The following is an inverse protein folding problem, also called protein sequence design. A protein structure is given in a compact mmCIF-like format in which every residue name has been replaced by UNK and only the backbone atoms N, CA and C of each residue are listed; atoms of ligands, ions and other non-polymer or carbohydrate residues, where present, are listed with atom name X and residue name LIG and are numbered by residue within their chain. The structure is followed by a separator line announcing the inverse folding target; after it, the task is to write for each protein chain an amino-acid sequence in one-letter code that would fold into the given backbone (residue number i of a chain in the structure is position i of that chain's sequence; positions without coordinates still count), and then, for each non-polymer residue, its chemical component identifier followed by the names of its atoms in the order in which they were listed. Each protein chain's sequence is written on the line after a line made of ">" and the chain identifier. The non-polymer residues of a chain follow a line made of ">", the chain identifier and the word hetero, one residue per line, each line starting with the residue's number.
data_IF_630365667687
#
_entry.id   IF_630365667687
#
_cell.length_a   1.000
_cell.length_b   1.000
_cell.length_c   1.000
_cell.angle_alpha   90.00
_cell.angle_beta   90.00
_cell.angle_gamma   90.00
#
_symmetry.space_group_name_H-M   'P 1'
#
loop_
_entity.id
_entity.type
_entity.pdbx_description
1 polymer ?
#
# COMPACT_ATOMS: atom_id res chain seq x y z
N UNK A 1 76.05 -15.28 -27.60
CA UNK A 1 74.69 -15.89 -28.33
C UNK A 1 73.64 -15.30 -27.39
N UNK A 2 72.67 -14.52 -27.74
CA UNK A 2 71.89 -13.68 -27.07
C UNK A 2 71.29 -14.55 -26.21
N UNK A 3 70.61 -14.50 -24.81
CA UNK A 3 69.30 -14.18 -24.34
C UNK A 3 69.25 -13.50 -23.58
N UNK A 4 68.25 -12.43 -23.46
CA UNK A 4 68.11 -11.07 -22.71
C UNK A 4 66.23 -12.25 -22.15
N UNK A 5 65.69 -11.64 -21.20
CA UNK A 5 64.48 -11.06 -20.79
C UNK A 5 64.15 -10.79 -19.29
N UNK A 6 63.88 -9.43 -18.80
CA UNK A 6 63.65 -8.46 -17.82
C UNK A 6 62.30 -8.96 -17.66
N UNK A 7 62.09 -9.66 -16.64
CA UNK A 7 60.72 -10.34 -16.53
C UNK A 7 60.00 -9.68 -15.08
N UNK A 8 58.98 -9.11 -15.21
CA UNK A 8 58.46 -7.73 -14.75
C UNK A 8 58.05 -7.63 -13.23
N UNK A 9 58.99 -6.36 -12.58
CA UNK A 9 58.44 -6.02 -11.43
C UNK A 9 56.89 -6.41 -10.93
N UNK A 10 56.24 -7.10 -10.38
CA UNK A 10 55.02 -7.02 -9.93
C UNK A 10 54.49 -6.09 -8.77
N UNK A 11 54.32 -5.03 -10.03
CA UNK A 11 53.68 -3.76 -8.89
C UNK A 11 52.30 -4.58 -8.30
N UNK A 12 52.17 -5.66 -7.70
CA UNK A 12 50.63 -5.75 -7.00
C UNK A 12 50.22 -4.64 -6.28
N UNK A 13 49.63 -3.30 -7.62
CA UNK A 13 48.90 -2.22 -6.99
C UNK A 13 47.62 -3.36 -6.44
N UNK A 14 48.11 -2.86 -5.07
CA UNK A 14 46.79 -3.35 -3.44
C UNK A 14 45.62 -2.36 -3.59
N UNK A 15 45.03 -3.10 -4.81
CA UNK A 15 43.30 -2.38 -4.76
C UNK A 15 42.71 -2.78 -3.56
N UNK A 16 42.73 -1.62 -2.60
CA UNK A 16 42.02 -1.56 -1.37
C UNK A 16 40.80 -1.47 -1.55
N UNK A 17 40.14 -2.55 -2.18
CA UNK A 17 38.23 -2.29 -1.94
C UNK A 17 37.65 -2.11 -1.04
N UNK A 18 37.49 -0.50 -0.49
CA UNK A 18 36.79 -0.15 -0.28
C UNK A 18 35.73 -0.31 0.32
N UNK A 19 35.39 -1.65 1.24
CA UNK A 19 33.65 -2.31 1.73
C UNK A 19 33.13 -1.26 2.40
N UNK A 20 32.43 -0.30 1.06
CA UNK A 20 31.05 0.53 2.27
C UNK A 20 30.27 -0.25 2.89
N UNK A 21 29.84 -0.26 3.81
CA UNK A 21 29.30 -0.69 4.60
C UNK A 21 27.89 -0.15 4.57
N UNK A 22 27.12 -0.13 3.35
CA UNK A 22 25.81 0.21 3.37
C UNK A 22 25.08 -0.26 4.52
N UNK A 23 24.40 0.41 5.60
CA UNK A 23 23.53 0.03 6.36
C UNK A 23 21.81 0.57 5.50
N UNK A 24 21.22 -0.15 5.11
CA UNK A 24 20.45 0.70 4.97
C UNK A 24 19.10 0.96 5.71
N UNK A 25 19.17 1.85 5.81
CA UNK A 25 18.21 2.83 7.17
C UNK A 25 16.89 3.39 6.26
N UNK A 26 16.89 3.40 4.81
CA UNK A 26 16.09 3.42 3.77
C UNK A 26 15.21 2.41 3.02
N UNK A 27 14.21 1.86 3.27
CA UNK A 27 13.62 0.74 2.27
C UNK A 27 12.16 1.29 2.08
N UNK A 28 12.52 1.32 0.23
CA UNK A 28 11.15 1.66 -0.48
C UNK A 28 10.62 0.62 -1.23
N UNK A 29 9.13 0.66 -1.54
CA UNK A 29 8.18 -0.89 -2.09
C UNK A 29 7.39 -0.51 -2.84
N UNK A 30 6.63 -0.95 -3.76
CA UNK A 30 5.65 -0.97 -4.13
C UNK A 30 4.74 -2.49 -4.52
N UNK A 31 3.72 -1.85 -4.15
CA UNK A 31 2.62 -3.11 -4.04
C UNK A 31 1.84 -3.42 -5.19
N UNK A 32 1.51 -4.19 -5.94
CA UNK A 32 0.73 -4.30 -6.67
C UNK A 32 -0.43 -5.14 -6.72
N UNK A 33 -1.81 -5.28 -6.39
CA UNK A 33 -3.17 -6.41 -6.01
C UNK A 33 -3.95 -6.22 -6.56
N UNK A 34 -4.10 -7.07 -7.77
CA UNK A 34 -5.06 -7.00 -8.75
C UNK A 34 -6.36 -8.04 -8.12
N UNK A 35 -7.70 -8.35 -8.02
CA UNK A 35 -8.61 -9.09 -7.70
C UNK A 35 -9.86 -8.88 -8.49
N UNK A 36 -9.94 -9.96 -9.37
CA UNK A 36 -11.40 -10.26 -10.20
C UNK A 36 -12.06 -10.90 -9.23
N UNK A 37 -13.39 -9.99 -9.32
CA UNK A 37 -14.74 -10.91 -8.48
C UNK A 37 -15.77 -10.92 -9.25
N UNK A 38 -16.43 -12.07 -9.18
CA UNK A 38 -18.06 -12.46 -9.52
C UNK A 38 -18.73 -12.13 -8.66
N UNK A 39 -20.06 -11.58 -8.31
CA UNK A 39 -20.92 -11.45 -7.24
C UNK A 39 -21.84 -11.92 -7.42
N UNK A 40 -22.34 -12.64 -7.13
CA UNK A 40 -24.10 -12.97 -6.96
C UNK A 40 -25.14 -13.09 -5.67
N UNK A 41 -25.09 -11.86 -5.48
CA UNK A 41 -26.17 -11.77 -4.32
C UNK A 41 -25.27 -11.46 -3.17
N UNK A 42 -23.96 -11.50 -2.90
CA UNK A 42 -22.98 -11.62 -2.10
C UNK A 42 -23.53 -9.82 -1.08
N UNK A 43 -23.75 -10.30 0.47
CA UNK A 43 -23.78 -9.35 0.96
C UNK A 43 -25.30 -8.98 1.04
N UNK A 44 -25.86 -8.47 0.23
CA UNK A 44 -27.53 -8.74 -0.58
C UNK A 44 -28.09 -9.40 -1.57
N UNK A 45 -28.99 -9.99 -0.99
CA UNK A 45 -29.76 -10.94 -2.41
C UNK A 45 -29.87 -10.21 -3.43
N UNK A 46 -29.87 -10.51 -4.77
CA UNK A 46 -30.37 -9.70 -5.81
C UNK A 46 -31.74 -9.22 -6.06
N UNK A 47 -31.98 -8.66 -6.89
CA UNK A 47 -33.38 -8.57 -7.09
C UNK A 47 -34.08 -9.99 -8.40
N UNK A 48 -34.85 -9.95 -8.29
CA UNK A 48 -35.76 -11.05 -9.08
C UNK A 48 -35.64 -10.63 -10.44
N UNK A 49 -34.27 -11.60 -11.30
CA UNK A 49 -34.03 -11.32 -12.65
C UNK A 49 -32.60 -10.62 -13.19
N UNK A 50 -32.17 -10.11 -11.63
CA UNK A 50 -30.92 -9.34 -11.85
C UNK A 50 -30.02 -10.36 -12.04
N UNK A 51 -28.82 -10.41 -13.42
CA UNK A 51 -27.54 -11.05 -13.39
C UNK A 51 -26.43 -10.70 -12.44
N UNK A 52 -25.49 -11.96 -12.63
CA UNK A 52 -24.08 -11.47 -11.64
C UNK A 52 -23.35 -10.26 -12.25
N UNK A 53 -22.57 -9.79 -11.10
CA UNK A 53 -21.53 -8.52 -11.30
C UNK A 53 -20.08 -9.53 -11.70
N UNK A 54 -19.51 -8.79 -12.61
CA UNK A 54 -18.41 -9.02 -12.62
C UNK A 54 -17.20 -8.03 -12.77
N UNK A 55 -16.21 -8.09 -12.22
CA UNK A 55 -14.93 -6.74 -11.87
C UNK A 55 -14.18 -6.81 -11.24
N UNK A 56 -13.15 -6.40 -11.70
CA UNK A 56 -11.73 -6.26 -11.66
C UNK A 56 -11.38 -5.34 -10.39
N UNK A 57 -10.71 -5.81 -9.23
CA UNK A 57 -10.39 -4.44 -8.10
C UNK A 57 -9.07 -4.40 -8.46
N UNK A 58 -8.46 -3.22 -8.42
CA UNK A 58 -6.97 -3.06 -8.38
C UNK A 58 -6.83 -2.04 -6.84
N UNK A 59 -5.48 -2.34 -6.48
CA UNK A 59 -5.23 -1.87 -4.84
C UNK A 59 -3.41 -1.54 -5.86
N UNK A 60 -2.84 -0.17 -5.75
CA UNK A 60 -1.41 0.03 -6.05
C UNK A 60 -0.62 0.74 -5.17
N UNK A 61 -0.10 0.54 -4.07
CA UNK A 61 1.09 0.74 -2.66
C UNK A 61 2.25 1.13 -3.17
N UNK A 62 2.36 2.56 -3.14
CA UNK A 62 3.73 2.69 -2.36
C UNK A 62 4.22 3.00 -1.12
N UNK A 63 5.05 2.30 -0.89
CA UNK A 63 5.65 2.76 0.51
C UNK A 63 7.18 2.68 0.87
N UNK A 64 7.54 3.81 1.80
CA UNK A 64 8.60 4.25 2.45
C UNK A 64 9.06 3.60 3.47
N UNK A 65 10.01 3.01 4.42
CA UNK A 65 10.21 2.84 5.26
C UNK A 65 11.76 3.53 5.79
N UNK A 66 11.83 4.66 6.62
CA UNK A 66 12.94 4.74 7.40
C UNK A 66 13.06 4.24 8.55
N UNK A 67 13.72 3.02 9.13
CA UNK A 67 14.41 2.99 10.47
C UNK A 67 15.97 3.24 10.79
N UNK A 68 16.04 3.12 11.83
CA UNK A 68 17.49 3.65 12.63
C UNK A 68 16.87 2.91 13.98
N UNK A 69 18.08 3.03 15.16
CA UNK A 69 18.19 2.42 15.95
C UNK A 69 16.88 2.07 17.14
N UNK A 70 16.02 3.23 17.28
CA UNK A 70 14.79 3.30 17.98
C UNK A 70 13.66 4.03 17.66
N UNK A 71 14.12 4.56 15.88
CA UNK A 71 12.79 5.23 15.40
C UNK A 71 12.77 4.26 14.03
N UNK A 72 11.76 3.98 13.83
CA UNK A 72 11.03 3.45 12.52
C UNK A 72 10.33 4.83 12.15
N UNK A 73 10.05 5.76 10.71
CA UNK A 73 8.80 6.38 10.19
C UNK A 73 8.63 5.53 8.77
N UNK A 74 6.76 5.23 8.88
CA UNK A 74 6.60 4.78 7.74
C UNK A 74 5.80 5.70 6.94
N UNK A 75 5.99 5.66 5.68
CA UNK A 75 4.74 6.76 4.68
C UNK A 75 4.72 5.54 3.45
N UNK A 76 3.26 5.42 3.36
CA UNK A 76 2.89 4.57 2.19
C UNK A 76 1.03 5.26 1.79
N UNK A 77 1.09 5.44 0.42
CA UNK A 77 0.45 6.08 -0.26
C UNK A 77 -0.14 4.62 -1.12
N UNK A 78 -1.49 4.57 -1.18
CA UNK A 78 -2.62 3.75 -1.72
C UNK A 78 -3.36 4.22 -2.95
N UNK A 79 -3.53 3.69 -3.66
CA UNK A 79 -4.42 3.90 -5.29
C UNK A 79 -5.63 2.74 -5.14
N UNK A 80 -6.83 3.16 -4.62
CA UNK A 80 -7.72 2.24 -5.21
C UNK A 80 -8.95 2.67 -6.31
N UNK A 81 -8.99 1.48 -6.89
CA UNK A 81 -9.81 1.59 -8.41
C UNK A 81 -10.48 0.07 -8.62
N UNK A 82 -10.96 0.16 -9.54
CA UNK A 82 -11.71 -1.11 -10.21
C UNK A 82 -12.03 -0.86 -11.55
N UNK A 83 -12.14 -1.80 -12.28
CA UNK A 83 -11.57 -1.80 -13.72
C UNK A 83 -12.83 -3.63 -14.26
N UNK A 84 -13.34 -2.92 -15.68
CA UNK A 84 -14.27 -3.61 -16.03
C UNK A 84 -15.54 -3.12 -16.61
N UNK A 85 -16.37 -3.34 -16.23
CA UNK A 85 -18.35 -3.42 -16.50
C UNK A 85 -18.22 -1.92 -15.38
N UNK A 86 -19.49 -0.82 -15.48
CA UNK A 86 -19.34 0.06 -14.83
C UNK A 86 -19.53 0.05 -13.44
N UNK A 87 -19.06 1.16 -12.81
CA UNK A 87 -18.53 1.41 -11.21
C UNK A 87 -19.82 1.38 -10.45
N UNK A 88 -21.17 1.89 -11.30
CA UNK A 88 -22.63 1.80 -10.75
C UNK A 88 -22.93 0.12 -10.55
N UNK A 89 -22.19 -0.76 -11.33
CA UNK A 89 -22.63 -2.67 -11.22
C UNK A 89 -22.26 -2.91 -9.61
N UNK A 90 -21.21 -2.49 -9.28
CA UNK A 90 -20.44 -2.64 -7.89
C UNK A 90 -21.47 -3.19 -6.96
N UNK A 91 -22.55 -2.07 -6.45
CA UNK A 91 -23.59 -2.49 -5.77
C UNK A 91 -24.88 -1.99 -7.09
N UNK A 92 -25.10 -2.95 -7.78
CA UNK A 92 -26.42 -2.29 -8.30
C UNK A 92 -27.91 -2.68 -7.32
N UNK A 93 -28.44 -1.94 -6.87
CA UNK A 93 -29.95 -1.57 -6.24
C UNK A 93 -30.44 -0.32 -6.37
N UNK A 94 -29.43 0.42 -7.53
CA UNK A 94 -30.75 1.11 -7.94
C UNK A 94 -30.61 1.22 -9.42
N UNK A 95 -32.47 0.98 -10.08
CA UNK A 95 -32.46 1.15 -10.94
C UNK A 95 -32.62 2.15 -12.01
N UNK A 96 -31.66 3.31 -12.29
CA UNK A 96 -31.85 4.53 -12.88
C UNK A 96 -31.01 4.71 -14.18
N UNK A 97 -31.30 4.82 -15.79
CA UNK A 97 -30.37 5.07 -16.59
C UNK A 97 -30.48 6.17 -16.25
N UNK A 98 -29.18 7.37 -16.12
CA UNK A 98 -29.29 8.47 -16.55
C UNK A 98 -27.62 8.39 -17.20
N UNK A 99 -27.63 8.54 -18.56
CA UNK A 99 -26.55 8.53 -19.62
C UNK A 99 -25.66 9.48 -19.07
N UNK A 100 -24.23 10.03 -19.34
CA UNK A 100 -23.35 11.51 -18.98
C UNK A 100 -23.13 11.97 -17.99
N UNK A 101 -22.24 11.20 -17.25
CA UNK A 101 -20.76 10.96 -17.19
C UNK A 101 -20.63 9.63 -16.64
N UNK A 102 -19.37 8.66 -17.48
CA UNK A 102 -19.24 7.91 -17.14
C UNK A 102 -18.28 7.61 -15.30
N UNK A 103 -19.07 7.26 -14.62
CA UNK A 103 -18.27 7.29 -12.64
C UNK A 103 -16.41 6.94 -12.90
N UNK A 104 -15.90 7.60 -12.41
CA UNK A 104 -14.34 7.35 -12.63
C UNK A 104 -14.15 6.32 -11.85
N UNK A 105 -13.69 5.26 -12.68
CA UNK A 105 -13.04 3.92 -12.06
C UNK A 105 -12.05 4.18 -11.20
N UNK A 106 -11.98 5.00 -10.44
CA UNK A 106 -10.88 5.41 -9.40
C UNK A 106 -11.92 5.23 -7.86
N UNK A 107 -11.40 4.93 -6.71
CA UNK A 107 -12.45 5.64 -5.41
C UNK A 107 -11.84 6.08 -4.83
N UNK A 108 -10.16 6.37 -4.72
CA UNK A 108 -9.80 7.25 -3.90
C UNK A 108 -8.04 6.76 -3.59
N UNK A 109 -7.56 7.94 -2.92
CA UNK A 109 -6.26 7.98 -2.74
C UNK A 109 -6.14 7.99 -1.10
N UNK A 110 -5.48 6.89 -0.59
CA UNK A 110 -4.68 6.81 0.74
C UNK A 110 -3.82 7.00 1.43
N UNK A 111 -3.23 7.95 2.06
CA UNK A 111 -2.06 8.25 2.77
C UNK A 111 -2.03 7.79 3.99
N UNK A 112 -0.81 6.78 4.47
CA UNK A 112 -0.76 6.67 6.20
C UNK A 112 0.63 7.04 6.26
N UNK A 113 0.35 7.96 7.19
CA UNK A 113 1.73 7.63 8.15
C UNK A 113 2.27 6.82 9.50
N UNK A 114 3.04 6.09 9.75
CA UNK A 114 2.99 5.68 11.24
C UNK A 114 4.69 6.26 11.54
N UNK A 115 4.82 6.34 13.14
CA UNK A 115 5.73 6.33 13.75
C UNK A 115 6.22 5.54 15.27
N UNK A 116 6.86 4.93 14.89
CA UNK A 116 6.95 3.66 15.88
C UNK A 116 8.87 4.62 16.61
N UNK A 117 8.81 4.27 17.69
CA UNK A 117 9.60 4.87 18.99
C UNK A 117 9.80 3.55 19.71
N UNK A 118 10.86 2.65 19.69
CA UNK A 118 11.37 1.60 20.27
C UNK A 118 12.10 1.93 21.82
N UNK A 119 11.24 2.30 22.95
CA UNK A 119 12.28 2.70 24.04
C UNK A 119 12.81 1.67 25.06
N UNK A 120 12.49 -0.03 24.59
CA UNK A 120 13.11 -0.88 24.99
C UNK A 120 12.96 -1.48 23.75
N UNK A 121 13.98 -3.24 23.95
CA UNK A 121 13.78 -4.20 23.37
C UNK A 121 12.13 -4.83 23.42
N UNK A 122 12.04 -4.65 24.67
CA UNK A 122 10.49 -4.94 25.18
C UNK A 122 9.26 -4.20 24.85
N UNK A 123 9.80 -2.52 24.82
CA UNK A 123 8.65 -1.89 24.67
C UNK A 123 8.79 -1.21 24.09
N UNK A 124 8.08 -0.75 22.97
CA UNK A 124 7.21 0.53 22.05
C UNK A 124 6.52 1.29 21.77
N UNK A 125 6.35 2.29 21.25
CA UNK A 125 5.34 3.08 21.37
C UNK A 125 5.30 3.11 20.06
N UNK A 126 3.90 3.05 19.27
CA UNK A 126 3.68 3.15 17.95
C UNK A 126 2.37 4.08 17.89
N UNK A 127 2.52 5.07 16.68
CA UNK A 127 1.48 6.44 16.04
C UNK A 127 1.20 6.10 15.08
N UNK A 128 -0.10 6.11 14.81
CA UNK A 128 0.09 6.29 13.16
C UNK A 128 -1.29 7.10 13.27
N UNK A 129 -1.45 7.61 11.77
CA UNK A 129 -2.41 8.37 11.41
C UNK A 129 -2.57 7.91 9.55
N UNK A 130 -3.61 7.86 8.77
CA UNK A 130 -4.40 7.90 7.84
C UNK A 130 -5.52 8.83 7.12
N UNK A 131 -5.22 9.21 6.18
CA UNK A 131 -6.03 10.22 5.53
C UNK A 131 -6.70 9.44 3.89
N UNK A 132 -7.86 9.45 3.81
CA UNK A 132 -8.15 9.08 2.54
C UNK A 132 -9.10 10.25 1.93
N UNK A 133 -8.44 10.20 0.95
CA UNK A 133 -9.64 11.84 -0.13
C UNK A 133 -10.33 10.57 -1.31
N UNK A 134 -11.24 10.47 -1.03
CA UNK A 134 -12.46 9.65 -1.67
C UNK A 134 -12.97 10.69 -2.92
N UNK A 135 -13.57 9.89 -3.82
CA UNK A 135 -13.90 10.46 -5.42
C UNK A 135 -15.46 10.37 -5.33
N UNK A 136 -16.08 11.42 -6.37
CA UNK A 136 -17.66 11.43 -6.19
C UNK A 136 -18.01 9.95 -6.93
N UNK A 137 -17.69 9.14 -6.96
CA UNK A 137 -17.88 8.38 -7.77
C UNK A 137 -18.40 6.81 -6.27
N UNK A 138 -17.24 7.24 -5.34
CA UNK A 138 -17.01 6.42 -4.06
C UNK A 138 -18.42 6.98 -3.01
N UNK A 139 -18.70 8.40 -3.29
CA UNK A 139 -20.00 9.24 -2.29
C UNK A 139 -20.80 9.05 -2.93
N UNK A 140 -21.02 8.61 -4.29
CA UNK A 140 -22.20 8.40 -5.15
C UNK A 140 -22.96 7.62 -3.94
N UNK A 141 -24.41 8.22 -4.32
CA UNK A 141 -25.51 7.10 -3.84
C UNK A 141 -25.61 5.67 -4.65
N UNK A 142 -25.22 5.83 -6.10
CA UNK A 142 -25.31 4.48 -6.60
C UNK A 142 -24.54 3.22 -5.89
N UNK A 143 -23.09 3.88 -5.54
CA UNK A 143 -21.90 2.64 -5.09
C UNK A 143 -21.88 2.76 -3.42
N UNK A 144 -22.37 3.72 -2.50
CA UNK A 144 -22.57 3.22 -0.91
C UNK A 144 -23.94 2.95 -0.61
N UNK A 145 -24.92 3.43 -1.51
CA UNK A 145 -26.45 3.96 -1.15
C UNK A 145 -26.59 4.50 -0.16
N UNK A 146 -25.33 5.89 0.11
CA UNK A 146 -26.00 7.10 1.71
C UNK A 146 -26.14 7.86 0.48
N UNK A 147 -27.00 8.77 0.94
CA UNK A 147 -27.34 10.10 0.47
C UNK A 147 -26.41 11.09 1.13
N UNK A 148 -25.71 12.24 0.53
CA UNK A 148 -25.02 13.68 1.39
C UNK A 148 -23.62 12.74 1.75
N UNK A 149 -23.25 11.73 1.32
CA UNK A 149 -21.96 10.70 1.83
C UNK A 149 -20.67 12.08 2.02
N UNK A 150 -20.35 11.66 3.25
CA UNK A 150 -18.70 12.82 3.33
C UNK A 150 -17.66 12.50 2.52
N UNK A 151 -17.20 13.75 1.84
CA UNK A 151 -15.94 13.24 0.84
C UNK A 151 -14.64 13.13 1.88
N UNK A 152 -14.41 13.10 3.10
CA UNK A 152 -12.90 12.72 3.43
C UNK A 152 -13.41 11.95 4.43
N UNK A 153 -12.15 11.10 4.62
CA UNK A 153 -12.33 9.99 6.21
C UNK A 153 -11.10 10.06 6.39
N UNK A 154 -10.80 10.37 8.03
CA UNK A 154 -9.65 10.00 8.25
C UNK A 154 -9.37 9.73 10.03
N UNK A 155 -8.53 9.01 10.05
CA UNK A 155 -8.43 7.98 11.61
C UNK A 155 -7.02 8.35 12.21
N UNK A 156 -6.57 8.03 12.96
CA UNK A 156 -5.20 8.44 14.21
C UNK A 156 -5.49 7.45 15.01
N UNK A 157 -4.24 6.71 15.42
CA UNK A 157 -4.20 6.01 16.53
C UNK A 157 -3.36 5.91 17.38
N UNK A 158 -2.84 5.53 18.46
CA UNK A 158 -1.58 5.25 19.16
C UNK A 158 -1.92 3.76 20.37
N UNK A 159 -0.22 3.52 19.68
CA UNK A 159 -0.50 1.92 20.75
C UNK A 159 0.72 2.19 21.17
N UNK A 160 0.85 0.99 22.45
CA UNK A 160 1.53 0.60 22.94
C UNK A 160 1.93 -0.85 22.89
N UNK A 161 3.15 -1.19 22.24
CA UNK A 161 3.72 -2.67 21.77
C UNK A 161 4.65 -3.35 22.72
N UNK A 162 4.33 -4.59 23.63
CA UNK A 162 4.71 -5.06 24.63
C UNK A 162 4.91 -6.62 24.04
N UNK A 163 6.43 -6.79 23.85
CA UNK A 163 7.04 -8.00 23.45
C UNK A 163 7.77 -8.73 24.55
N UNK A 164 7.16 -9.88 25.23
CA UNK A 164 7.76 -10.20 26.51
C UNK A 164 8.94 -11.47 25.99
N UNK A 165 10.27 -11.07 25.85
CA UNK A 165 11.00 -12.42 25.81
C UNK A 165 11.31 -13.03 27.27
N UNK A 166 10.59 -14.07 27.01
CA UNK A 166 11.20 -15.11 28.05
C UNK A 166 12.07 -15.93 28.00
N UNK A 167 12.98 -15.56 28.24
CA UNK A 167 14.62 -16.48 28.45
C UNK A 167 13.99 -18.11 29.16
N UNK A 168 13.98 -18.92 28.67
CA UNK A 168 13.82 -20.01 29.35
C UNK A 168 15.18 -20.31 29.22
N UNK A 169 15.88 -20.44 30.81
CA UNK A 169 17.26 -21.27 30.44
C UNK A 169 17.19 -22.43 31.47
#
# INVERSE_FOLDING_TARGET
>A
MKKWFLGGALFILSDTLFIAHCYAQLSLGAQLRTRTELRDGQGTPLPRGAGPALFTSQRSRLFGTFSTYRIKLGLTVQDTRVWGQDASTINRTTTQDTDITAMRKQFGTEADLTATYALTKMIAFEAGYSHFWNTATLTSPTVKNITDASSNSNWAYLMISIRPEILIK
#
